data_IF_514479962519
#
_entry.id   IF_514479962519
#
_cell.length_a   1.000
_cell.length_b   1.000
_cell.length_c   1.000
_cell.angle_alpha   90.00
_cell.angle_beta   90.00
_cell.angle_gamma   90.00
#
_symmetry.space_group_name_H-M   'P 1'
#
loop_
_entity.id
_entity.type
_entity.pdbx_description
1 polymer ?
#
# COMPACT_ATOMS: atom_id res chain seq x y z
N UNK A 1 -19.41 5.49 10.76
CA UNK A 1 -18.20 4.77 12.01
C UNK A 1 -17.32 5.53 12.28
N UNK A 2 -17.29 6.71 13.32
CA UNK A 2 -16.02 7.64 13.29
C UNK A 2 -15.01 7.29 13.35
N UNK A 3 -13.92 7.85 12.28
CA UNK A 3 -12.48 8.06 12.02
C UNK A 3 -11.73 8.01 13.32
N UNK A 4 -11.80 6.73 14.78
CA UNK A 4 -10.70 7.23 15.78
C UNK A 4 -9.33 7.99 15.23
N UNK A 5 -8.77 8.85 15.20
CA UNK A 5 -7.88 9.18 15.02
C UNK A 5 -6.64 8.64 15.13
N UNK A 6 -5.30 8.63 14.54
CA UNK A 6 -3.95 7.68 15.38
C UNK A 6 -4.10 7.13 16.81
N UNK A 7 -4.32 8.10 17.11
CA UNK A 7 -4.05 8.05 18.51
C UNK A 7 -5.02 6.69 19.62
N UNK A 8 -6.07 6.41 18.56
CA UNK A 8 -7.03 5.43 19.17
C UNK A 8 -6.37 3.98 18.70
N UNK A 9 -5.72 4.14 17.66
CA UNK A 9 -5.15 2.91 17.13
C UNK A 9 -3.59 2.67 18.00
N UNK A 10 -3.36 3.22 18.99
CA UNK A 10 -2.01 3.77 19.73
C UNK A 10 -2.38 3.35 21.06
N UNK A 11 -4.11 3.58 21.21
CA UNK A 11 -4.64 3.41 23.07
C UNK A 11 -3.87 2.46 23.62
N UNK A 12 -3.65 0.68 23.14
CA UNK A 12 -3.15 -0.19 24.12
C UNK A 12 -1.67 -0.09 23.83
N UNK A 13 -0.99 0.41 23.18
CA UNK A 13 0.80 0.13 22.53
C UNK A 13 1.69 0.31 24.31
N UNK A 14 1.52 -0.14 24.66
CA UNK A 14 2.59 -0.60 25.87
C UNK A 14 3.98 -0.15 25.98
N UNK A 15 4.63 -0.05 24.15
CA UNK A 15 5.92 0.86 24.17
C UNK A 15 6.73 -0.79 24.29
N UNK A 16 6.37 -2.09 24.10
CA UNK A 16 7.21 -3.21 24.71
C UNK A 16 8.36 -3.32 23.40
N UNK A 17 8.50 -2.68 22.24
CA UNK A 17 9.51 -3.18 21.04
C UNK A 17 9.62 -4.08 20.17
N UNK A 18 8.55 -5.16 20.57
CA UNK A 18 8.56 -6.37 20.11
C UNK A 18 8.29 -6.41 18.25
N UNK A 19 7.87 -5.21 17.95
CA UNK A 19 7.56 -4.92 16.76
C UNK A 19 8.63 -4.37 15.56
N UNK A 20 9.58 -3.75 16.85
CA UNK A 20 10.65 -3.03 16.33
C UNK A 20 12.25 -4.24 15.83
N UNK A 21 11.86 -5.57 16.70
CA UNK A 21 13.19 -6.51 16.81
C UNK A 21 12.59 -7.23 15.58
N UNK A 22 11.31 -7.52 15.17
CA UNK A 22 10.71 -8.63 13.95
C UNK A 22 11.01 -7.72 12.73
N UNK A 23 11.34 -6.07 12.95
CA UNK A 23 10.93 -4.89 11.50
C UNK A 23 11.85 -5.57 10.65
N UNK A 24 11.74 -5.88 8.76
CA UNK A 24 13.12 -6.40 8.32
C UNK A 24 14.01 -4.85 8.07
N UNK A 25 13.22 -3.55 7.95
CA UNK A 25 13.32 -2.25 7.75
C UNK A 25 14.18 -2.37 8.61
N UNK A 26 14.05 -1.62 9.85
CA UNK A 26 15.15 -1.83 11.14
C UNK A 26 16.28 -2.39 11.23
N UNK A 27 15.71 -4.03 10.81
CA UNK A 27 17.53 -4.43 10.70
C UNK A 27 18.37 -3.74 9.31
N UNK A 28 17.85 -3.53 8.49
CA UNK A 28 18.44 -3.02 7.31
C UNK A 28 18.88 -1.49 7.46
N UNK A 29 18.75 -0.98 8.76
CA UNK A 29 19.23 0.19 9.30
C UNK A 29 19.06 1.31 8.57
N UNK A 30 17.42 0.92 7.78
CA UNK A 30 16.50 1.70 8.05
C UNK A 30 16.06 2.14 9.39
N UNK A 31 15.42 3.70 9.99
CA UNK A 31 14.78 3.59 11.21
C UNK A 31 13.41 3.11 11.12
N UNK A 32 12.55 2.52 11.69
CA UNK A 32 11.71 1.87 12.16
C UNK A 32 10.23 2.52 12.22
N UNK A 33 9.15 1.41 12.57
CA UNK A 33 7.96 1.47 13.30
C UNK A 33 7.82 2.55 14.60
N UNK A 34 8.70 2.06 15.82
CA UNK A 34 8.92 2.53 16.66
C UNK A 34 9.48 4.02 16.78
N UNK A 35 10.30 4.25 15.49
CA UNK A 35 10.76 6.19 15.63
C UNK A 35 9.38 6.85 15.43
N UNK A 36 9.01 6.46 14.40
CA UNK A 36 7.78 7.17 14.35
C UNK A 36 6.76 7.09 15.55
N UNK A 37 6.23 5.90 16.28
CA UNK A 37 4.94 5.73 17.17
C UNK A 37 5.52 5.82 18.17
N UNK A 38 6.91 6.95 18.58
CA UNK A 38 7.22 7.74 19.38
C UNK A 38 7.70 9.30 18.93
N UNK A 39 7.55 9.45 17.54
CA UNK A 39 7.42 11.33 17.11
C UNK A 39 8.37 11.40 16.72
N UNK A 40 9.63 10.63 16.53
CA UNK A 40 10.45 11.29 15.72
C UNK A 40 10.43 11.70 14.12
N UNK A 41 10.62 12.47 13.96
CA UNK A 41 10.48 13.44 12.68
C UNK A 41 10.95 12.69 11.62
N UNK A 42 12.03 12.16 11.17
CA UNK A 42 12.48 11.49 9.73
C UNK A 42 12.24 10.06 9.51
N UNK A 43 11.08 9.96 9.63
CA UNK A 43 10.62 8.47 9.13
C UNK A 43 9.62 8.18 7.93
N UNK A 44 9.87 8.02 6.91
CA UNK A 44 8.85 7.99 5.95
C UNK A 44 7.53 6.83 6.12
N UNK A 45 6.56 6.48 6.12
CA UNK A 45 5.63 5.50 6.29
C UNK A 45 5.78 4.46 4.97
N UNK A 46 5.85 5.04 3.89
CA UNK A 46 6.27 4.47 2.48
C UNK A 46 7.59 3.52 2.47
N UNK A 47 8.38 3.26 3.89
CA UNK A 47 9.67 2.49 4.03
C UNK A 47 9.03 0.97 4.40
N UNK A 48 7.97 1.30 5.39
CA UNK A 48 6.89 0.38 5.33
C UNK A 48 6.77 -1.21 4.15
N UNK A 49 7.40 -1.94 4.23
CA UNK A 49 7.24 -3.24 3.67
C UNK A 49 6.30 -3.67 3.56
N UNK A 50 4.68 -3.05 4.61
CA UNK A 50 3.37 -4.16 4.93
C UNK A 50 3.48 -5.70 5.05
N UNK A 51 5.05 -6.10 5.68
CA UNK A 51 5.04 -7.25 5.68
C UNK A 51 4.20 -8.18 7.06
N UNK A 52 3.52 -7.55 7.86
CA UNK A 52 2.76 -7.73 9.02
C UNK A 52 3.42 -8.52 9.96
N UNK A 53 4.70 -9.23 10.17
CA UNK A 53 5.58 -9.54 11.35
C UNK A 53 5.38 -8.70 12.81
N UNK A 54 5.29 -7.47 12.78
CA UNK A 54 4.85 -6.42 14.04
C UNK A 54 3.35 -6.68 14.32
N UNK A 55 2.70 -7.44 13.23
CA UNK A 55 1.19 -7.61 13.61
C UNK A 55 0.94 -9.00 14.66
N UNK A 56 1.91 -9.54 14.26
CA UNK A 56 1.64 -11.30 14.50
C UNK A 56 2.23 -11.21 15.55
N UNK A 57 3.67 -10.46 16.31
CA UNK A 57 4.21 -10.50 17.98
C UNK A 57 3.66 -9.44 18.95
N UNK A 58 2.28 -8.31 18.26
CA UNK A 58 1.94 -7.25 19.19
C UNK A 58 1.14 -8.41 20.27
N UNK A 59 1.25 -7.82 21.29
CA UNK A 59 0.87 -8.73 22.55
C UNK A 59 -0.74 -8.26 22.61
N UNK A 60 -0.90 -6.93 22.41
CA UNK A 60 -1.67 -5.83 22.71
C UNK A 60 -2.85 -6.03 21.54
N UNK A 61 -2.28 -6.41 20.41
CA UNK A 61 -2.78 -6.60 19.01
C UNK A 61 -3.23 -5.34 18.56
N UNK A 62 -2.26 -4.26 18.59
CA UNK A 62 -2.33 -2.73 17.97
C UNK A 62 -2.39 -3.34 16.63
N UNK A 63 -3.26 -2.87 15.63
CA UNK A 63 -3.18 -2.51 14.22
C UNK A 63 -2.25 -1.36 13.78
N UNK A 64 -0.95 -2.54 13.78
CA UNK A 64 0.41 -1.63 13.13
C UNK A 64 0.37 -1.22 11.25
N UNK A 65 -0.67 -1.96 10.88
CA UNK A 65 -0.52 -2.04 9.51
C UNK A 65 -1.92 -0.48 9.18
N UNK A 66 -2.58 -0.60 9.89
CA UNK A 66 -3.87 0.48 9.58
C UNK A 66 -3.31 1.97 10.03
N UNK A 67 -2.30 2.12 11.01
CA UNK A 67 -1.61 2.84 11.65
C UNK A 67 -0.39 3.80 9.99
N UNK A 68 0.26 2.82 9.30
CA UNK A 68 1.08 3.05 8.29
C UNK A 68 0.25 3.78 7.43
N UNK A 69 -0.69 2.70 6.91
CA UNK A 69 -1.37 3.16 5.51
C UNK A 69 -2.43 4.76 6.05
N UNK A 70 -2.64 4.98 7.25
CA UNK A 70 -2.92 6.35 7.86
C UNK A 70 -2.05 7.44 7.47
N UNK A 71 -0.66 6.94 8.08
CA UNK A 71 0.77 7.86 7.55
C UNK A 71 0.74 8.24 5.88
N UNK A 72 0.49 6.87 5.58
CA UNK A 72 0.75 7.34 3.67
C UNK A 72 -0.06 8.37 3.40
N UNK A 73 -1.84 8.66 3.97
CA UNK A 73 -2.44 9.82 3.73
C UNK A 73 -1.82 10.75 3.94
N UNK A 74 -1.06 11.06 4.78
CA UNK A 74 -0.80 12.06 5.51
C UNK A 74 0.70 12.76 4.92
N UNK A 75 2.11 11.94 4.05
CA UNK A 75 2.87 11.92 3.38
C UNK A 75 2.62 11.95 1.69
N UNK A 76 3.84 12.61 0.77
CA UNK A 76 3.64 12.57 -0.36
C UNK A 76 3.86 11.49 -0.84
N UNK A 77 3.04 10.31 -1.57
CA UNK A 77 3.64 9.03 -2.12
C UNK A 77 4.71 9.30 -3.16
N UNK A 78 5.94 8.28 -2.92
CA UNK A 78 6.84 7.87 -4.16
C UNK A 78 6.35 7.94 -5.54
N UNK A 79 7.58 8.77 -6.30
CA UNK A 79 7.16 8.69 -7.85
C UNK A 79 6.74 7.52 -8.47
N UNK A 80 7.28 6.64 -7.90
CA UNK A 80 6.98 5.07 -8.78
C UNK A 80 5.58 4.67 -8.60
N UNK A 81 4.85 4.94 -7.25
CA UNK A 81 3.87 4.45 -6.98
C UNK A 81 2.43 5.46 -7.40
N UNK A 82 2.99 6.87 -7.68
CA UNK A 82 2.28 7.31 -8.27
C UNK A 82 2.00 7.51 -9.77
N UNK A 83 3.09 6.95 -10.37
CA UNK A 83 3.38 6.35 -11.64
C UNK A 83 2.22 4.54 -11.62
N UNK A 84 2.31 4.48 -10.80
CA UNK A 84 1.81 2.69 -10.77
C UNK A 84 0.26 3.04 -10.73
N UNK A 85 -0.28 3.93 -10.32
CA UNK A 85 -1.67 4.16 -9.98
C UNK A 85 -1.94 4.85 -11.32
N UNK A 86 -1.52 6.20 -12.09
CA UNK A 86 -1.68 6.39 -13.06
C UNK A 86 -1.79 5.49 -14.18
N UNK A 87 -1.69 4.33 -14.25
CA UNK A 87 -1.38 3.00 -15.44
C UNK A 87 -2.58 2.30 -15.11
N UNK A 88 -2.83 1.88 -13.17
CA UNK A 88 -3.94 1.42 -13.38
C UNK A 88 -4.88 2.34 -14.07
N UNK A 89 -5.30 3.72 -13.85
CA UNK A 89 -6.35 4.26 -14.37
C UNK A 89 -6.77 4.74 -15.71
N UNK A 90 -5.61 4.28 -16.66
CA UNK A 90 -5.27 4.65 -18.17
C UNK A 90 -5.61 3.29 -18.51
N UNK A 91 -4.91 2.44 -17.82
CA UNK A 91 -4.76 0.41 -18.39
C UNK A 91 -5.84 -0.20 -17.74
N UNK A 92 -5.85 0.04 -16.33
CA UNK A 92 -6.23 -1.41 -16.17
C UNK A 92 -5.24 -1.71 -15.21
N UNK A 93 -4.15 -1.76 -15.42
CA UNK A 93 -2.65 -2.53 -14.98
C UNK A 93 -1.49 -1.35 -14.11
N UNK A 94 -1.32 -1.63 -13.11
CA UNK A 94 -0.08 -1.54 -12.37
C UNK A 94 1.05 -1.28 -13.75
N UNK A 95 1.14 -2.29 -13.84
CA UNK A 95 3.12 -2.50 -14.78
C UNK A 95 2.10 -2.41 -16.06
N UNK A 96 3.36 -1.99 -17.17
CA UNK A 96 3.07 -1.99 -18.78
C UNK A 96 3.24 -3.37 -19.56
N UNK A 97 2.78 -3.60 -20.16
CA UNK A 97 2.69 -5.08 -20.48
C UNK A 97 2.92 -4.71 -21.77
N UNK A 98 4.12 -5.39 -21.98
CA UNK A 98 4.96 -5.04 -23.05
C UNK A 98 4.13 -5.97 -24.22
N UNK A 99 4.70 -5.22 -25.59
CA UNK A 99 3.75 -6.06 -26.85
C UNK A 99 4.47 -7.69 -27.03
N UNK A 100 5.15 -7.99 -26.77
CA UNK A 100 6.37 -8.99 -26.59
C UNK A 100 5.31 -10.04 -25.31
N UNK A 101 4.60 -9.85 -24.52
CA UNK A 101 4.59 -10.83 -23.41
C UNK A 101 3.61 -11.96 -24.19
N UNK A 102 2.83 -12.04 -25.44
CA UNK A 102 2.07 -12.87 -26.09
C UNK A 102 3.72 -14.03 -26.77
N UNK A 103 4.58 -13.70 -27.40
CA UNK A 103 5.55 -14.17 -28.13
C UNK A 103 6.05 -15.07 -27.04
N UNK A 104 6.76 -14.55 -25.72
CA UNK A 104 7.65 -14.83 -24.51
C UNK A 104 6.75 -15.78 -23.96
N UNK A 105 5.15 -15.70 -23.88
CA UNK A 105 4.18 -16.77 -23.44
C UNK A 105 4.17 -18.25 -23.99
N UNK A 106 4.20 -17.82 -25.37
CA UNK A 106 3.96 -19.11 -26.38
C UNK A 106 5.36 -19.71 -26.47
N UNK A 107 7.18 -19.06 -26.16
CA UNK A 107 8.22 -19.67 -25.88
C UNK A 107 7.42 -21.10 -24.70
N UNK A 108 7.00 -20.60 -23.37
CA UNK A 108 6.99 -21.29 -22.29
C UNK A 108 5.32 -22.14 -22.55
N UNK A 109 5.18 -22.22 -23.82
CA UNK A 109 3.56 -23.09 -23.96
C UNK A 109 2.37 -22.53 -22.98
N UNK A 110 2.30 -20.99 -22.55
CA UNK A 110 1.55 -20.40 -21.59
C UNK A 110 0.48 -19.86 -23.14
N UNK A 111 -1.02 -19.88 -22.76
CA UNK A 111 -2.07 -19.16 -23.72
C UNK A 111 -1.65 -17.42 -23.76
N UNK A 112 -1.84 -16.95 -25.01
CA UNK A 112 -1.67 -15.74 -24.72
C UNK A 112 -2.62 -14.95 -24.24
N UNK A 113 -1.92 -14.32 -23.46
CA UNK A 113 -2.87 -13.31 -22.48
C UNK A 113 -3.84 -12.25 -23.20
N UNK A 114 -5.34 -11.91 -22.91
CA UNK A 114 -6.20 -11.06 -23.18
C UNK A 114 -6.32 -9.79 -22.46
N UNK A 115 -5.86 -8.75 -22.57
CA UNK A 115 -6.07 -7.80 -22.41
C UNK A 115 -7.18 -6.80 -21.89
N UNK A 116 -7.32 -6.57 -20.99
CA UNK A 116 -8.66 -5.53 -20.81
C UNK A 116 -8.45 -4.38 -21.93
N UNK A 117 -9.88 -3.95 -22.45
CA UNK A 117 -9.04 -2.78 -22.83
C UNK A 117 -9.74 -1.69 -22.29
N UNK A 118 -8.86 -0.76 -22.96
CA UNK A 118 -8.87 0.51 -21.79
C UNK A 118 -10.41 1.01 -21.92
N UNK A 119 -11.33 1.24 -23.07
CA UNK A 119 -12.56 1.00 -22.62
C UNK A 119 -13.34 0.86 -21.42
N UNK A 120 -13.05 -0.26 -20.97
CA UNK A 120 -13.59 -0.70 -20.14
C UNK A 120 -13.62 -0.31 -18.82
N UNK A 121 -11.98 0.54 -18.87
CA UNK A 121 -11.61 1.04 -17.40
C UNK A 121 -11.82 2.89 -17.50
N UNK A 122 -12.18 2.89 -18.57
CA UNK A 122 -13.20 4.66 -18.84
C UNK A 122 -14.58 4.48 -18.10
N UNK A 123 -15.14 3.17 -18.78
CA UNK A 123 -16.82 2.93 -18.04
C UNK A 123 -16.76 3.01 -16.51
N UNK A 124 -15.80 2.14 -15.93
CA UNK A 124 -15.82 1.77 -15.24
C UNK A 124 -15.51 3.13 -13.89
N UNK A 125 -14.52 4.28 -14.49
CA UNK A 125 -14.21 5.54 -13.75
C UNK A 125 -15.53 6.31 -13.91
N UNK A 126 -16.42 6.45 -15.16
CA UNK A 126 -17.10 7.03 -15.41
C UNK A 126 -18.67 6.81 -14.62
N UNK A 127 -18.52 5.50 -14.75
CA UNK A 127 -20.06 4.99 -13.35
C UNK A 127 -19.94 5.13 -12.05
N UNK A 128 -18.66 5.57 -11.53
CA UNK A 128 -18.46 6.05 -10.47
C UNK A 128 -18.58 7.88 -10.36
N UNK A 129 -18.11 8.18 -11.11
CA UNK A 129 -18.56 9.94 -11.01
C UNK A 129 -20.22 9.99 -11.49
N UNK A 130 -21.03 9.75 -11.92
CA UNK A 130 -22.46 9.33 -11.57
C UNK A 130 -23.26 8.96 -10.60
N UNK A 131 -22.43 8.23 -9.77
CA UNK A 131 -22.61 7.89 -8.44
C UNK A 131 -22.60 8.99 -7.65
N UNK A 132 -21.15 9.69 -7.49
CA UNK A 132 -21.59 11.26 -6.35
C UNK A 132 -21.85 12.11 -6.72
N UNK A 133 -23.18 12.63 -7.91
CA UNK A 133 -23.58 13.34 -7.88
C UNK A 133 -25.18 13.14 -7.53
N UNK A 134 -25.47 11.86 -7.17
CA UNK A 134 -26.68 11.81 -6.64
C UNK A 134 -26.78 11.32 -5.26
N UNK A 135 -25.93 11.94 -4.62
CA UNK A 135 -26.50 11.62 -3.05
C UNK A 135 -26.61 12.86 -2.18
#
# INVERSE_FOLDING_TARGET
>A
MTVGGLDSLLEDCTQCGLCREVCIVERLGAHSITSFLLGEDNYSSWLCSSCWRCQEVCPQGVDIHAIMVEKRREEDPPVAHEANLRRVLESGYALPIGKGINELRAIHGLDAVQLVPEKWVEILLRAQAGQELGG
#
